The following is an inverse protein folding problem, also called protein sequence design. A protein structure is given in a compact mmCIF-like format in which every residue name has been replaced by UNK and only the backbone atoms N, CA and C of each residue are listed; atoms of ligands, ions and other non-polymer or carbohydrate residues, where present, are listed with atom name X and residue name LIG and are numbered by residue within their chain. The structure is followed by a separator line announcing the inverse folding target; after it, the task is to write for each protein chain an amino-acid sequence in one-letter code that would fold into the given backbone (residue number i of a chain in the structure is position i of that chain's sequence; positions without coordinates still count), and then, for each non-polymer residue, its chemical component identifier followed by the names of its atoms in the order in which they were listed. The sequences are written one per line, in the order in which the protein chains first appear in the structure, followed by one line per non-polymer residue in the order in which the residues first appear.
data_IF_488534606981
#
_entry.id   IF_488534606981
#
_cell.length_a   1.000
_cell.length_b   1.000
_cell.length_c   1.000
_cell.angle_alpha   90.00
_cell.angle_beta   90.00
_cell.angle_gamma   90.00
#
_symmetry.space_group_name_H-M   'P 1'
#
loop_
_entity.id
_entity.type
_entity.pdbx_description
1 polymer ?
#
# COMPACT_ATOMS: atom_id res chain seq x y z
N UNK A 1 -9.99 -22.91 -11.69
CA UNK A 1 -11.11 -23.16 -12.60
C UNK A 1 -10.25 -22.65 -13.96
N UNK A 2 -9.64 -22.99 -15.11
CA UNK A 2 -9.52 -22.25 -15.96
C UNK A 2 -10.53 -22.73 -17.19
N UNK A 3 -10.22 -20.94 -18.27
CA UNK A 3 -11.54 -21.08 -18.99
C UNK A 3 -11.16 -22.37 -20.22
N UNK A 4 -11.93 -23.13 -19.74
CA UNK A 4 -12.21 -24.12 -21.23
C UNK A 4 -13.09 -23.28 -22.01
N UNK A 5 -12.12 -23.59 -23.02
CA UNK A 5 -12.09 -22.36 -24.42
C UNK A 5 -13.13 -21.99 -25.29
N UNK A 6 -13.91 -23.27 -25.12
CA UNK A 6 -14.99 -22.85 -26.32
C UNK A 6 -16.28 -22.60 -26.16
N UNK A 7 -16.78 -22.67 -24.87
CA UNK A 7 -18.54 -21.49 -24.87
C UNK A 7 -17.73 -19.93 -24.94
N UNK A 8 -16.56 -19.65 -24.53
CA UNK A 8 -16.33 -18.22 -24.45
C UNK A 8 -15.98 -17.51 -25.72
N UNK A 9 -15.42 -18.58 -26.76
CA UNK A 9 -15.56 -18.22 -28.29
C UNK A 9 -16.52 -18.00 -28.91
N UNK A 10 -17.03 -19.46 -28.36
CA UNK A 10 -18.68 -19.55 -29.43
C UNK A 10 -19.64 -18.15 -29.19
N UNK A 11 -19.62 -17.51 -27.67
CA UNK A 11 -19.90 -16.49 -27.82
C UNK A 11 -19.22 -15.05 -28.27
N UNK A 12 -18.25 -14.82 -27.77
CA UNK A 12 -17.63 -14.21 -28.49
C UNK A 12 -17.63 -13.95 -30.33
N UNK A 13 -17.98 -15.31 -31.21
CA UNK A 13 -18.23 -15.43 -32.24
C UNK A 13 -19.72 -14.63 -32.38
N UNK A 14 -20.78 -15.23 -31.59
CA UNK A 14 -21.67 -14.59 -31.36
C UNK A 14 -22.10 -13.36 -31.63
N UNK A 15 -20.88 -12.46 -30.64
CA UNK A 15 -20.75 -11.10 -30.54
C UNK A 15 -20.19 -10.28 -31.70
N UNK A 16 -19.75 -11.05 -32.56
CA UNK A 16 -18.70 -10.77 -33.82
C UNK A 16 -17.65 -10.21 -33.47
N UNK A 17 -17.01 -11.29 -32.20
CA UNK A 17 -15.66 -10.68 -31.65
C UNK A 17 -15.73 -9.28 -30.90
N UNK A 18 -16.73 -8.00 -31.10
CA UNK A 18 -16.55 -7.00 -30.29
C UNK A 18 -15.89 -7.12 -29.00
N UNK A 19 -15.74 -8.35 -28.11
CA UNK A 19 -15.37 -8.76 -27.02
C UNK A 19 -14.73 -9.91 -26.92
N UNK A 20 -13.09 -9.86 -26.74
CA UNK A 20 -12.63 -11.16 -26.23
C UNK A 20 -13.42 -12.12 -25.31
N UNK A 21 -12.85 -13.68 -25.88
CA UNK A 21 -13.77 -14.52 -24.50
C UNK A 21 -13.08 -14.75 -23.45
N UNK A 22 -12.02 -14.13 -23.14
CA UNK A 22 -11.22 -13.60 -21.90
C UNK A 22 -11.90 -12.78 -21.54
N UNK A 23 -12.38 -11.84 -21.87
CA UNK A 23 -12.95 -10.73 -21.64
C UNK A 23 -15.04 -11.02 -21.08
N UNK A 24 -15.36 -11.94 -21.51
CA UNK A 24 -16.50 -12.62 -21.73
C UNK A 24 -17.06 -13.35 -19.87
N UNK A 25 -15.63 -14.44 -20.53
CA UNK A 25 -15.47 -15.16 -19.16
C UNK A 25 -15.11 -14.23 -17.33
N UNK A 26 -14.23 -13.38 -17.40
CA UNK A 26 -13.77 -12.28 -16.67
C UNK A 26 -15.39 -11.64 -15.77
N UNK A 27 -15.94 -10.84 -16.82
CA UNK A 27 -17.40 -10.47 -16.60
C UNK A 27 -17.95 -11.04 -16.14
N UNK A 28 -18.06 -12.64 -16.52
CA UNK A 28 -19.13 -13.33 -15.85
C UNK A 28 -18.68 -13.69 -14.19
N UNK A 29 -17.52 -14.29 -14.36
CA UNK A 29 -16.82 -14.71 -13.17
C UNK A 29 -16.98 -13.19 -12.19
N UNK A 30 -16.62 -12.20 -12.21
CA UNK A 30 -16.79 -11.27 -11.70
C UNK A 30 -18.32 -10.30 -11.31
N UNK A 31 -19.18 -10.74 -11.61
CA UNK A 31 -20.86 -11.17 -11.41
C UNK A 31 -20.82 -9.38 -12.46
N UNK A 32 -19.74 -8.89 -13.08
CA UNK A 32 -19.99 -7.72 -13.64
C UNK A 32 -21.58 -7.02 -14.56
N UNK A 33 -22.42 -6.27 -14.10
CA UNK A 33 -23.61 -6.05 -14.93
C UNK A 33 -24.95 -7.41 -14.76
N UNK A 34 -24.40 -7.55 -12.97
CA UNK A 34 -25.79 -8.85 -13.32
C UNK A 34 -25.77 -10.23 -14.49
N UNK A 35 -24.68 -10.06 -14.67
CA UNK A 35 -24.79 -11.36 -16.32
C UNK A 35 -25.61 -12.95 -15.14
N UNK A 36 -24.45 -13.12 -14.02
CA UNK A 36 -24.97 -14.16 -13.68
C UNK A 36 -26.18 -14.61 -13.25
N UNK A 37 -26.78 -13.45 -12.67
CA UNK A 37 -28.42 -13.46 -11.96
C UNK A 37 -29.22 -13.13 -13.27
N UNK A 38 -28.85 -12.56 -14.10
CA UNK A 38 -30.01 -13.00 -15.27
C UNK A 38 -29.51 -14.49 -15.85
N UNK A 39 -28.43 -14.57 -15.72
CA UNK A 39 -28.77 -16.36 -16.07
C UNK A 39 -29.07 -17.35 -15.44
N UNK A 40 -29.25 -16.85 -14.35
CA UNK A 40 -30.21 -17.74 -13.18
C UNK A 40 -29.27 -18.99 -12.62
N UNK A 41 -27.75 -18.29 -12.34
CA UNK A 41 -26.65 -19.26 -12.13
C UNK A 41 -27.22 -18.57 -10.30
N UNK A 42 -27.58 -19.48 -9.39
CA UNK A 42 -27.17 -18.72 -7.87
C UNK A 42 -26.44 -19.78 -7.24
N UNK A 43 -25.14 -18.86 -7.12
CA UNK A 43 -23.46 -18.99 -6.60
C UNK A 43 -24.08 -20.05 -5.18
N UNK A 44 -24.10 -21.15 -4.91
CA UNK A 44 -23.69 -21.97 -3.95
C UNK A 44 -22.04 -21.09 -3.31
N UNK A 45 -22.42 -21.12 -1.65
CA UNK A 45 -20.74 -20.81 -1.50
C UNK A 45 -20.06 -21.79 -1.01
N UNK A 46 -18.91 -22.19 -1.73
CA UNK A 46 -18.06 -22.50 -1.78
C UNK A 46 -16.86 -22.11 -1.43
N UNK A 47 -16.08 -22.36 -0.13
CA UNK A 47 -15.24 -22.22 0.75
C UNK A 47 -14.23 -22.01 -0.16
N UNK A 48 -12.87 -21.29 0.69
CA UNK A 48 -11.54 -20.57 0.48
C UNK A 48 -10.98 -21.83 0.45
N UNK A 49 -10.10 -22.13 -1.06
CA UNK A 49 -8.60 -22.39 -0.89
C UNK A 49 -7.80 -21.69 -1.70
N UNK A 50 -6.67 -21.54 -1.06
CA UNK A 50 -5.86 -20.54 -1.24
C UNK A 50 -4.66 -20.93 -1.83
N UNK A 51 -3.97 -20.79 -2.88
CA UNK A 51 -2.82 -21.41 -3.35
C UNK A 51 -2.45 -20.26 -4.24
N UNK A 52 -1.21 -19.81 -4.99
CA UNK A 52 -0.10 -18.53 -4.89
C UNK A 52 0.20 -18.79 -5.88
N UNK A 53 -0.12 -17.52 -7.25
CA UNK A 53 0.23 -17.38 -8.13
C UNK A 53 0.76 -15.40 -8.36
N UNK A 54 1.73 -15.20 -8.63
CA UNK A 54 2.41 -13.49 -9.15
C UNK A 54 1.79 -13.30 -10.25
N UNK A 55 1.84 -11.85 -10.47
CA UNK A 55 2.37 -11.09 -11.58
C UNK A 55 0.83 -10.17 -11.12
N UNK A 56 1.49 -8.91 -11.79
CA UNK A 56 0.43 -7.78 -11.37
C UNK A 56 -0.13 -7.02 -13.06
N UNK A 57 -1.08 -7.15 -12.84
CA UNK A 57 -2.02 -6.65 -13.74
C UNK A 57 -2.99 -5.13 -13.40
N UNK A 58 -2.16 -3.97 -13.69
CA UNK A 58 -2.66 -3.13 -13.20
C UNK A 58 -4.30 -3.11 -14.26
N UNK A 59 -5.21 -2.91 -13.32
CA UNK A 59 -7.00 -2.67 -13.74
C UNK A 59 -6.78 -1.26 -13.05
N UNK A 60 -7.25 -0.27 -13.74
CA UNK A 60 -7.77 1.04 -13.41
C UNK A 60 -9.24 0.87 -13.37
N UNK A 61 -9.47 0.60 -12.33
CA UNK A 61 -10.84 0.97 -11.92
C UNK A 61 -11.12 2.13 -11.52
N UNK A 62 -11.82 3.42 -11.70
CA UNK A 62 -12.08 4.10 -11.17
C UNK A 62 -13.42 4.20 -10.68
N UNK A 63 -13.55 3.09 -9.25
CA UNK A 63 -14.60 3.83 -8.16
C UNK A 63 -14.32 4.66 -7.37
N UNK A 64 -14.59 5.98 -7.77
CA UNK A 64 -15.23 6.99 -6.81
C UNK A 64 -16.25 6.71 -5.84
N UNK A 65 -15.86 5.95 -4.95
CA UNK A 65 -17.06 5.25 -4.30
C UNK A 65 -16.90 6.94 -3.47
N UNK A 66 -17.73 7.30 -4.03
CA UNK A 66 -18.26 8.22 -3.03
C UNK A 66 -19.45 8.14 -2.23
N UNK A 67 -19.27 7.04 -1.15
CA UNK A 67 -20.71 6.62 -0.37
C UNK A 67 -20.99 8.08 0.50
N UNK A 68 -22.50 8.70 0.13
CA UNK A 68 -23.12 9.81 0.35
C UNK A 68 -23.22 9.48 2.17
N UNK A 69 -22.45 8.41 2.58
CA UNK A 69 -22.65 8.86 4.09
C UNK A 69 -21.07 9.14 5.00
N UNK A 70 -20.49 9.80 4.16
CA UNK A 70 -19.43 10.27 4.84
C UNK A 70 -19.74 11.50 5.85
N UNK A 71 -20.57 11.83 6.04
CA UNK A 71 -20.93 12.94 6.81
C UNK A 71 -21.31 12.77 8.65
N UNK A 72 -21.57 11.74 9.01
CA UNK A 72 -21.00 11.34 10.48
C UNK A 72 -20.25 10.41 10.97
N UNK A 73 -18.96 10.57 9.78
CA UNK A 73 -17.73 9.66 10.73
C UNK A 73 -16.64 10.57 11.10
N UNK A 74 -16.00 9.74 12.15
CA UNK A 74 -15.18 11.25 13.19
C UNK A 74 -14.29 11.25 12.00
N UNK A 75 -13.56 12.61 12.07
CA UNK A 75 -12.62 13.24 11.25
C UNK A 75 -11.59 13.65 12.21
N UNK A 76 -10.22 13.58 12.11
CA UNK A 76 -8.97 13.72 12.95
C UNK A 76 -8.34 14.76 11.93
N UNK A 77 -7.78 15.76 11.88
CA UNK A 77 -6.87 16.54 11.54
C UNK A 77 -5.54 16.52 11.81
N UNK A 78 -4.93 16.63 11.53
CA UNK A 78 -3.09 17.21 12.43
C UNK A 78 -2.39 17.59 11.14
N UNK A 79 -1.32 17.84 11.45
CA UNK A 79 -0.16 18.49 10.62
C UNK A 79 1.25 17.76 10.57
N UNK A 80 1.53 17.21 9.78
CA UNK A 80 2.88 16.34 9.56
C UNK A 80 3.70 17.32 9.36
N UNK A 81 4.27 17.66 10.00
CA UNK A 81 6.18 18.26 10.21
C UNK A 81 7.11 17.34 9.81
N UNK A 82 7.43 17.59 8.76
CA UNK A 82 9.03 16.78 8.20
C UNK A 82 10.38 17.49 7.69
N UNK A 83 11.26 17.07 8.38
CA UNK A 83 12.41 17.94 8.63
C UNK A 83 12.80 18.09 7.08
N UNK A 84 14.15 18.60 7.05
CA UNK A 84 14.77 18.52 5.72
C UNK A 84 15.76 17.74 5.32
N UNK A 85 15.81 16.70 6.46
CA UNK A 85 16.53 15.17 5.99
C UNK A 85 15.70 14.25 5.59
N UNK A 86 14.29 14.13 6.61
CA UNK A 86 13.45 13.25 6.05
C UNK A 86 13.04 13.77 4.69
N UNK A 87 12.68 15.33 4.59
CA UNK A 87 12.15 15.59 3.04
C UNK A 87 13.19 15.16 2.11
N UNK A 88 14.28 15.10 2.11
CA UNK A 88 15.62 14.52 0.91
C UNK A 88 14.93 12.73 0.74
N UNK A 89 14.99 12.56 1.73
CA UNK A 89 14.64 10.47 1.42
C UNK A 89 13.08 10.55 0.96
N UNK A 90 12.37 11.47 0.57
CA UNK A 90 10.67 11.35 0.27
C UNK A 90 10.33 12.03 -0.74
N UNK A 91 11.88 12.75 -1.09
CA UNK A 91 11.24 13.69 -2.11
C UNK A 91 10.95 13.04 -3.85
N UNK A 92 10.22 13.97 -4.17
CA UNK A 92 10.18 13.36 -6.03
C UNK A 92 10.95 12.86 -6.55
N UNK A 93 10.99 11.83 -7.03
CA UNK A 93 12.20 11.38 -8.17
C UNK A 93 11.43 11.49 -9.79
N UNK A 94 12.15 11.76 -10.99
CA UNK A 94 11.56 11.66 -12.25
C UNK A 94 12.12 10.63 -12.64
N UNK A 95 10.83 9.27 -13.27
CA UNK A 95 10.95 8.21 -13.77
C UNK A 95 10.71 8.47 -14.80
N UNK A 96 11.52 7.67 -15.54
CA UNK A 96 11.19 7.60 -17.48
C UNK A 96 10.68 6.41 -18.12
N UNK A 97 9.62 6.34 -18.56
CA UNK A 97 8.86 5.54 -18.75
C UNK A 97 9.27 5.51 -20.24
N UNK A 98 9.60 4.25 -20.86
CA UNK A 98 9.99 4.19 -22.77
C UNK A 98 8.62 3.26 -23.09
N UNK A 99 7.87 3.75 -23.87
CA UNK A 99 6.36 2.96 -24.91
C UNK A 99 6.92 1.92 -25.83
N UNK A 100 6.75 0.47 -25.06
CA UNK A 100 7.58 -0.38 -26.23
C UNK A 100 6.65 -0.49 -27.31
N UNK A 101 5.78 0.52 -28.03
CA UNK A 101 5.26 0.54 -29.61
C UNK A 101 5.76 1.04 -30.42
N UNK A 102 6.75 2.26 -29.93
CA UNK A 102 7.03 3.23 -30.76
C UNK A 102 8.16 4.14 -30.13
N UNK A 103 9.60 4.33 -30.90
CA UNK A 103 11.16 3.95 -30.67
C UNK A 103 11.30 5.25 -30.10
N UNK A 104 10.30 6.28 -29.93
CA UNK A 104 10.47 8.19 -30.05
C UNK A 104 9.92 8.38 -28.81
N UNK A 105 8.93 8.15 -28.45
CA UNK A 105 8.42 8.52 -27.25
C UNK A 105 8.58 8.13 -25.65
N UNK A 106 9.14 8.52 -24.77
CA UNK A 106 9.15 8.46 -24.03
C UNK A 106 8.57 9.12 -22.93
N UNK A 107 7.75 9.15 -21.42
CA UNK A 107 7.54 10.16 -20.66
C UNK A 107 7.52 9.79 -18.98
N UNK A 108 8.05 11.22 -19.01
CA UNK A 108 8.61 11.06 -17.56
C UNK A 108 7.43 11.80 -16.88
N UNK A 109 7.47 10.92 -15.36
CA UNK A 109 6.80 11.33 -14.32
C UNK A 109 7.30 11.74 -12.67
N UNK A 110 6.88 12.42 -12.39
CA UNK A 110 7.49 12.56 -11.04
C UNK A 110 6.38 12.18 -9.90
N UNK A 111 7.20 10.76 -9.11
CA UNK A 111 7.01 9.74 -7.85
C UNK A 111 7.80 9.72 -6.80
N UNK A 112 7.22 9.93 -6.30
CA UNK A 112 7.56 9.52 -4.71
C UNK A 112 8.39 8.03 -4.68
N UNK A 113 10.02 7.85 -3.55
CA UNK A 113 10.60 6.98 -4.34
C UNK A 113 9.96 5.61 -3.24
N UNK A 114 9.76 4.26 -4.22
CA UNK A 114 9.03 3.35 -3.80
C UNK A 114 9.68 2.77 -2.46
N UNK A 115 9.02 2.24 -1.23
CA UNK A 115 9.43 2.00 -0.58
C UNK A 115 9.98 3.00 1.01
N UNK A 116 10.65 4.06 0.52
CA UNK A 116 11.24 5.14 1.59
C UNK A 116 9.92 6.12 2.05
N UNK A 117 9.18 6.61 1.42
CA UNK A 117 7.93 7.34 2.07
C UNK A 117 7.66 6.76 2.96
N UNK A 118 6.34 5.84 2.75
CA UNK A 118 5.56 5.13 3.30
C UNK A 118 5.59 4.33 5.13
N UNK A 119 7.22 4.24 5.39
CA UNK A 119 8.00 4.41 6.82
C UNK A 119 7.88 5.57 7.42
N UNK A 120 8.62 7.02 6.41
CA UNK A 120 8.72 7.86 7.03
C UNK A 120 6.88 8.70 7.42
N UNK A 121 5.67 8.52 7.21
CA UNK A 121 4.72 8.87 6.88
C UNK A 121 3.88 7.90 8.17
N UNK A 122 4.28 6.73 7.87
CA UNK A 122 3.75 5.78 9.70
C UNK A 122 4.35 6.41 10.85
N UNK A 123 5.56 6.63 10.33
CA UNK A 123 6.12 6.82 12.46
C UNK A 123 5.25 8.43 12.53
N UNK A 124 5.03 9.25 11.58
CA UNK A 124 4.52 10.31 11.93
C UNK A 124 2.93 10.29 12.49
N UNK A 125 2.37 9.89 11.59
CA UNK A 125 1.01 9.34 11.80
C UNK A 125 1.01 8.42 13.48
N UNK A 126 2.09 7.69 13.62
CA UNK A 126 1.91 7.30 15.36
C UNK A 126 1.92 8.43 16.39
N UNK A 127 3.23 8.82 15.66
CA UNK A 127 3.66 10.70 16.58
C UNK A 127 2.42 11.30 17.09
N UNK A 128 1.40 11.49 16.31
CA UNK A 128 0.54 12.19 16.06
C UNK A 128 -1.05 11.63 16.66
N UNK A 129 -1.22 10.77 16.13
CA UNK A 129 -2.43 10.05 16.74
C UNK A 129 -2.43 9.31 17.47
N UNK A 130 -1.50 8.22 17.72
CA UNK A 130 -1.22 7.13 18.88
C UNK A 130 -2.40 6.19 18.77
N UNK A 131 -2.65 6.06 17.54
CA UNK A 131 -3.94 5.42 17.29
C UNK A 131 -2.46 3.95 16.35
N UNK A 132 -3.56 2.70 17.03
CA UNK A 132 -2.85 0.93 16.51
C UNK A 132 -3.10 1.06 15.30
N UNK A 133 -3.56 2.16 14.24
CA UNK A 133 -4.05 1.50 12.68
C UNK A 133 -2.97 1.25 11.97
N UNK A 134 -3.47 -0.14 11.48
CA UNK A 134 -2.20 -0.60 10.22
C UNK A 134 -2.99 0.32 9.17
N UNK A 135 -2.17 1.58 8.39
CA UNK A 135 -2.23 1.90 7.68
C UNK A 135 -1.30 1.05 6.73
N UNK A 136 -2.27 0.71 5.88
CA UNK A 136 -1.63 0.57 4.28
C UNK A 136 -1.44 1.81 3.38
N UNK A 137 -0.63 2.49 3.09
CA UNK A 137 -0.28 3.63 1.76
C UNK A 137 -0.48 3.51 0.53
N UNK A 138 -1.36 3.06 0.33
CA UNK A 138 -2.00 2.54 -1.31
C UNK A 138 -0.88 3.29 -2.70
N UNK A 139 -1.71 4.78 -1.76
CA UNK A 139 -1.23 5.60 -3.65
C UNK A 139 -0.35 6.90 -3.09
N UNK A 140 0.43 7.56 -3.78
CA UNK A 140 0.66 8.66 -3.76
C UNK A 140 1.14 9.51 -5.30
N UNK A 141 0.41 10.65 -5.28
CA UNK A 141 0.41 11.45 -6.85
C UNK A 141 0.85 12.88 -6.49
N UNK A 142 1.67 12.72 -7.10
CA UNK A 142 2.88 14.33 -7.76
C UNK A 142 2.57 14.98 -8.36
N UNK A 143 2.03 16.58 -8.43
CA UNK A 143 1.27 17.25 -8.87
C UNK A 143 2.23 18.64 -9.04
N UNK A 144 3.80 18.47 -10.11
CA UNK A 144 4.47 19.97 -10.05
C UNK A 144 3.94 20.95 -10.39
N UNK A 145 2.84 21.01 -11.22
CA UNK A 145 2.01 22.35 -11.52
C UNK A 145 0.50 22.03 -10.89
N UNK A 146 0.29 22.88 -9.78
CA UNK A 146 -1.35 22.78 -9.12
C UNK A 146 -1.26 23.23 -7.96
N UNK A 147 -2.10 23.38 -7.08
CA UNK A 147 -2.41 23.84 -5.78
C UNK A 147 -2.22 23.09 -4.65
N UNK A 148 -1.89 21.63 -5.06
CA UNK A 148 -1.81 20.54 -4.11
C UNK A 148 -0.29 20.30 -5.02
N UNK A 149 0.96 20.18 -4.23
CA UNK A 149 1.63 19.49 -4.43
C UNK A 149 2.01 17.89 -4.75
N UNK A 150 1.35 17.25 -3.35
CA UNK A 150 1.40 15.84 -3.10
C UNK A 150 0.15 15.36 -2.73
N UNK A 151 -0.31 14.78 -2.90
CA UNK A 151 -1.46 14.10 -2.81
C UNK A 151 -1.12 12.36 -2.13
N UNK A 152 -1.07 12.31 -1.10
CA UNK A 152 -1.16 10.29 -0.79
C UNK A 152 -2.31 9.96 0.51
N UNK A 153 -2.84 8.84 -0.10
CA UNK A 153 -4.05 8.19 0.40
C UNK A 153 -3.29 7.07 0.98
N UNK A 154 -4.00 6.80 2.22
CA UNK A 154 -3.90 5.46 2.27
C UNK A 154 -5.13 4.96 3.33
N UNK A 155 -5.48 3.52 3.35
CA UNK A 155 -6.27 2.84 4.44
C UNK A 155 -6.05 1.90 5.04
N UNK A 156 -6.80 1.61 6.26
CA UNK A 156 -6.65 0.78 7.38
C UNK A 156 -7.14 -0.42 6.98
N UNK A 157 -6.31 -1.42 6.78
CA UNK A 157 -6.85 -2.87 6.86
C UNK A 157 -7.69 -3.57 7.78
N UNK A 158 -7.99 -2.96 8.96
CA UNK A 158 -8.75 -3.44 10.32
C UNK A 158 -10.07 -2.68 10.04
N UNK A 159 -10.36 -1.42 10.64
CA UNK A 159 -11.21 -0.54 10.21
C UNK A 159 -11.80 -0.03 9.59
N UNK A 160 -10.72 0.20 8.32
CA UNK A 160 -11.62 0.35 7.08
C UNK A 160 -11.47 1.82 7.07
N UNK A 161 -10.87 2.97 7.74
CA UNK A 161 -10.76 4.17 8.05
C UNK A 161 -9.75 4.87 6.79
N UNK A 162 -9.72 5.94 6.45
CA UNK A 162 -9.33 6.73 4.97
C UNK A 162 -8.15 7.69 5.76
N UNK A 163 -7.08 7.68 5.14
CA UNK A 163 -5.91 8.61 5.24
C UNK A 163 -5.51 9.31 4.04
N UNK A 164 -6.02 10.80 4.04
CA UNK A 164 -5.72 11.65 3.09
C UNK A 164 -4.67 12.41 3.65
N UNK A 165 -3.48 12.94 3.03
CA UNK A 165 -2.13 13.87 3.40
C UNK A 165 -2.07 14.31 2.00
N UNK A 166 -1.84 15.90 2.19
CA UNK A 166 -1.93 17.20 0.83
C UNK A 166 -0.60 17.77 1.50
N UNK A 167 -0.32 18.01 0.48
CA UNK A 167 1.17 19.01 0.39
C UNK A 167 0.63 20.31 -0.54
N UNK A 168 0.77 21.24 0.21
CA UNK A 168 0.24 22.86 -0.64
C UNK A 168 0.98 22.65 -1.72
N UNK A 169 2.11 23.70 -1.02
CA UNK A 169 3.35 23.98 -1.91
C UNK A 169 4.50 23.30 -1.97
N UNK A 170 5.33 22.96 -3.07
CA UNK A 170 6.69 22.78 -3.06
C UNK A 170 7.65 23.65 -2.38
N UNK A 171 7.95 22.62 -1.49
CA UNK A 171 8.78 23.14 -0.57
C UNK A 171 10.04 23.40 -1.08
N UNK A 172 10.49 24.95 -0.72
CA UNK A 172 12.19 25.14 -0.95
C UNK A 172 13.16 23.97 -0.24
N UNK A 173 14.65 24.62 -1.17
CA UNK A 173 15.49 23.51 -0.59
C UNK A 173 15.52 23.74 1.27
N UNK A 174 16.10 22.89 1.84
CA UNK A 174 16.39 22.51 2.79
C UNK A 174 15.74 23.22 3.91
N UNK A 175 14.28 23.63 3.30
CA UNK A 175 13.36 23.37 4.46
C UNK A 175 12.38 22.60 4.97
N UNK A 176 11.69 23.06 6.10
CA UNK A 176 10.74 21.74 6.36
C UNK A 176 9.33 22.01 5.77
N UNK A 177 8.73 20.88 5.66
CA UNK A 177 7.58 20.65 4.60
C UNK A 177 6.25 20.09 5.38
N UNK A 178 5.61 21.15 5.53
CA UNK A 178 4.11 20.25 6.21
C UNK A 178 3.30 19.77 5.44
N UNK A 179 2.63 18.65 5.62
CA UNK A 179 1.63 18.26 5.22
C UNK A 179 0.25 17.92 5.89
N UNK A 180 -0.66 18.43 5.42
CA UNK A 180 -2.09 18.56 6.18
C UNK A 180 -2.61 17.25 5.55
N UNK A 181 -2.96 16.41 6.74
CA UNK A 181 -3.44 15.13 6.79
C UNK A 181 -4.60 15.13 8.05
N UNK A 182 -5.76 14.30 7.08
CA UNK A 182 -7.29 14.06 7.37
C UNK A 182 -7.08 12.21 7.79
N UNK A 183 -7.90 12.15 9.04
CA UNK A 183 -7.89 10.83 9.19
C UNK A 183 -9.85 10.66 9.01
N UNK A 184 -10.11 10.28 8.39
CA UNK A 184 -11.68 9.62 8.60
C UNK A 184 -11.67 8.47 8.81
N UNK A 185 -13.12 7.79 9.89
CA UNK A 185 -13.84 6.38 10.27
C UNK A 185 -13.58 5.96 10.80
N UNK A 186 -13.58 4.37 11.46
CA UNK A 186 -13.97 4.35 12.36
C UNK A 186 -12.82 3.97 13.71
N UNK A 187 -12.10 4.72 13.32
CA UNK A 187 -10.60 4.65 14.04
C UNK A 187 -10.42 3.94 15.17
N UNK A 188 -11.68 4.35 16.22
CA UNK A 188 -12.02 4.14 17.80
C UNK A 188 -12.24 2.47 18.08
N UNK A 189 -12.25 1.87 16.56
CA UNK A 189 -12.89 0.32 16.81
C UNK A 189 -11.56 -0.12 17.63
N UNK A 190 -11.47 -1.63 18.26
CA UNK A 190 -10.50 -1.80 18.56
C UNK A 190 -10.30 -2.91 17.46
N UNK A 191 -8.46 -2.12 17.58
CA UNK A 191 -7.65 -3.20 16.27
C UNK A 191 -6.86 -4.23 16.93
N UNK A 192 -7.46 -5.10 15.88
CA UNK A 192 -6.42 -6.35 16.43
C UNK A 192 -4.57 -6.23 15.88
N UNK A 193 -4.29 -6.92 16.24
CA UNK A 193 -2.52 -6.91 16.78
C UNK A 193 -1.85 -6.94 15.40
N UNK A 194 -2.21 -6.60 14.20
CA UNK A 194 -1.88 -6.81 12.86
C UNK A 194 -1.08 -5.33 12.49
N UNK A 195 0.23 -6.12 12.48
CA UNK A 195 1.57 -5.39 12.32
C UNK A 195 2.14 -5.02 10.92
N UNK A 196 2.51 -3.70 10.47
CA UNK A 196 2.65 -3.39 9.30
C UNK A 196 3.97 -3.76 8.81
N UNK A 197 3.91 -4.39 7.41
CA UNK A 197 5.42 -4.47 7.11
C UNK A 197 6.10 -4.08 7.08
N UNK A 198 7.54 -4.11 7.17
CA UNK A 198 8.75 -3.37 7.09
C UNK A 198 8.96 -3.92 5.38
N UNK A 199 9.31 -1.90 5.24
CA UNK A 199 9.19 -1.99 4.02
C UNK A 199 10.70 -1.04 3.42
N UNK A 200 11.36 -1.13 2.43
CA UNK A 200 12.56 0.18 2.06
C UNK A 200 14.05 0.08 3.19
N UNK A 201 14.36 1.34 3.52
CA UNK A 201 15.09 1.67 4.22
C UNK A 201 15.17 0.97 5.53
N UNK A 202 14.20 0.88 5.72
CA UNK A 202 13.90 0.44 7.51
C UNK A 202 14.05 -1.14 7.37
N UNK A 203 14.01 -1.81 6.69
CA UNK A 203 13.97 -3.13 6.39
C UNK A 203 15.62 -3.22 6.54
N UNK A 204 16.10 -2.77 5.39
CA UNK A 204 17.57 -2.90 5.00
C UNK A 204 18.82 -2.69 6.61
N UNK A 205 18.02 -1.55 7.70
CA UNK A 205 18.87 -0.94 8.83
C UNK A 205 18.33 -2.42 9.89
N UNK A 206 17.40 -2.54 9.94
CA UNK A 206 16.45 -4.04 10.75
C UNK A 206 17.54 -5.69 10.26
N UNK A 207 18.08 -5.57 9.01
CA UNK A 207 18.58 -6.53 8.97
C UNK A 207 20.04 -6.31 9.10
N UNK A 208 20.44 -5.24 8.96
CA UNK A 208 22.18 -5.00 9.27
C UNK A 208 22.21 -5.17 10.65
N UNK A 209 21.50 -5.08 11.30
CA UNK A 209 21.75 -4.76 12.85
C UNK A 209 21.03 -6.53 13.47
N UNK A 210 20.28 -6.97 12.59
CA UNK A 210 20.30 -8.62 13.25
C UNK A 210 21.31 -9.15 12.94
N UNK A 211 22.00 -9.29 11.60
CA UNK A 211 22.88 -9.74 11.38
C UNK A 211 24.49 -9.64 11.33
N UNK A 212 24.38 -8.41 11.26
CA UNK A 212 26.24 -7.80 11.44
C UNK A 212 26.57 -7.66 12.63
N UNK A 213 25.12 -7.15 13.57
CA UNK A 213 25.86 -6.59 14.83
C UNK A 213 25.25 -7.77 15.62
N UNK A 214 24.68 -8.84 15.72
CA UNK A 214 23.98 -9.97 16.44
C UNK A 214 23.33 -9.35 17.25
N UNK A 215 21.97 -8.67 16.79
CA UNK A 215 21.32 -8.38 18.07
C UNK A 215 19.79 -9.30 17.77
N UNK A 216 19.16 -9.90 18.89
CA UNK A 216 18.14 -10.51 18.97
C UNK A 216 17.44 -10.08 18.86
N UNK A 217 16.23 -10.31 18.26
CA UNK A 217 15.07 -10.36 17.45
C UNK A 217 14.28 -9.05 19.03
N UNK A 218 14.36 -10.15 19.54
CA UNK A 218 13.39 -9.12 21.19
C UNK A 218 14.33 -7.97 21.43
N UNK A 219 15.70 -8.06 21.45
CA UNK A 219 16.47 -6.74 21.91
C UNK A 219 16.22 -4.94 20.33
N UNK A 220 16.11 -6.22 19.67
CA UNK A 220 15.66 -5.03 18.58
C UNK A 220 14.42 -4.26 18.85
N UNK A 221 13.38 -5.23 19.23
CA UNK A 221 11.45 -4.58 19.33
C UNK A 221 12.03 -3.80 20.56
N UNK A 222 12.53 -4.02 21.67
CA UNK A 222 12.80 -3.39 22.82
C UNK A 222 13.16 -2.02 22.77
N UNK A 223 14.53 -2.00 21.61
CA UNK A 223 15.28 -0.92 21.30
C UNK A 223 14.41 0.44 20.83
N UNK A 224 13.66 -0.13 19.65
CA UNK A 224 12.25 0.17 19.12
C UNK A 224 11.23 0.59 19.79
N UNK A 225 10.67 -0.19 20.29
CA UNK A 225 9.50 0.51 20.86
C UNK A 225 9.49 1.43 22.26
N UNK A 226 11.17 1.52 22.82
CA UNK A 226 11.78 2.47 23.65
C UNK A 226 11.80 3.95 23.20
N UNK A 227 12.23 4.10 21.61
CA UNK A 227 12.05 4.94 20.70
C UNK A 227 10.75 5.30 20.58
N UNK A 228 9.95 4.87 20.15
CA UNK A 228 8.05 5.33 19.50
C UNK A 228 6.93 5.07 20.73
N UNK A 229 7.46 4.12 21.73
CA UNK A 229 6.32 4.17 22.82
C UNK A 229 6.19 4.53 23.67
N UNK A 230 5.30 5.43 24.44
CA UNK A 230 5.27 6.43 25.01
C UNK A 230 4.74 5.16 26.30
N UNK A 231 5.57 5.08 27.80
CA UNK A 231 4.97 4.06 28.87
C UNK A 231 3.71 4.46 29.04
N UNK A 232 2.74 3.40 28.76
CA UNK A 232 1.36 3.04 28.78
C UNK A 232 0.85 3.05 27.88
N UNK A 233 1.23 3.34 26.41
CA UNK A 233 0.60 3.17 25.29
C UNK A 233 0.29 1.77 24.76
N UNK A 234 -0.67 1.76 24.11
CA UNK A 234 -0.68 0.67 23.48
C UNK A 234 0.36 0.31 22.28
N UNK A 235 0.42 -1.12 21.98
CA UNK A 235 1.96 -1.28 21.09
C UNK A 235 1.28 -0.78 19.46
N UNK A 236 2.13 0.13 18.60
CA UNK A 236 1.78 0.38 17.29
C UNK A 236 1.73 -0.41 16.47
N UNK A 237 1.19 -0.52 15.17
CA UNK A 237 1.39 -1.20 14.24
C UNK A 237 2.62 -1.05 13.60
N UNK A 238 3.50 0.02 13.63
CA UNK A 238 4.97 0.04 12.88
C UNK A 238 5.77 -0.49 13.54
N UNK A 239 5.66 -1.33 14.81
CA UNK A 239 6.63 -2.17 15.39
C UNK A 239 6.65 -3.47 15.19
N UNK A 240 7.54 -4.34 14.22
CA UNK A 240 7.40 -5.60 13.91
C UNK A 240 7.18 -6.39 14.63
N UNK A 241 6.86 -7.73 13.92
CA UNK A 241 6.53 -8.57 14.92
C UNK A 241 7.73 -9.51 15.49
N UNK A 242 8.39 -10.41 16.07
CA UNK A 242 9.44 -10.98 16.76
C UNK A 242 9.68 -12.07 15.57
N UNK A 243 8.48 -12.95 15.24
CA UNK A 243 8.48 -13.75 13.94
C UNK A 243 9.35 -13.27 12.59
N UNK A 244 8.17 -12.17 12.05
CA UNK A 244 8.96 -11.52 10.76
C UNK A 244 10.57 -10.82 11.15
N UNK A 245 10.90 -10.63 12.26
CA UNK A 245 12.67 -10.39 12.07
C UNK A 245 13.08 -11.38 12.14
N UNK A 246 12.87 -12.72 12.35
CA UNK A 246 13.30 -14.16 12.49
C UNK A 246 13.37 -14.40 10.97
N UNK A 247 12.52 -14.37 10.29
CA UNK A 247 12.13 -14.72 8.49
C UNK A 247 13.37 -14.08 8.33
N UNK A 248 13.14 -12.14 8.79
CA UNK A 248 13.75 -10.93 7.77
C UNK A 248 15.41 -11.61 7.60
N UNK A 249 16.19 -11.91 9.11
CA UNK A 249 17.31 -12.52 9.80
C UNK A 249 17.69 -13.82 8.60
N UNK A 250 16.38 -14.69 8.63
CA UNK A 250 16.83 -16.30 8.19
C UNK A 250 17.04 -15.92 6.46
N UNK A 251 16.37 -14.71 5.95
CA UNK A 251 16.25 -15.06 4.88
C UNK A 251 17.73 -13.93 4.01
N UNK A 252 17.79 -12.88 4.42
CA UNK A 252 19.09 -12.08 4.53
C UNK A 252 20.72 -13.29 4.63
N UNK A 253 20.51 -14.30 5.50
CA UNK A 253 21.61 -14.84 5.40
C UNK A 253 21.84 -15.99 4.66
N UNK A 254 20.50 -16.66 4.26
CA UNK A 254 20.78 -17.44 3.08
C UNK A 254 20.67 -16.71 2.10
N UNK A 255 20.53 -15.34 1.62
CA UNK A 255 20.78 -14.68 0.57
C UNK A 255 22.30 -14.28 0.42
N UNK A 256 22.87 -14.21 1.39
CA UNK A 256 24.15 -13.92 1.99
C UNK A 256 25.37 -15.71 1.00
N UNK A 257 24.26 -16.63 1.40
CA UNK A 257 25.38 -17.53 1.35
C UNK A 257 25.43 -17.88 -0.27
N UNK A 258 26.62 -17.97 -0.88
CA UNK A 258 27.38 -17.90 -2.43
C UNK A 258 26.80 -19.26 -3.05
N UNK A 259 26.86 -20.66 -2.46
CA UNK A 259 26.22 -21.69 -3.18
C UNK A 259 24.81 -21.90 -2.08
N UNK A 260 23.70 -22.40 -3.12
CA UNK A 260 22.78 -23.24 -2.41
C UNK A 260 23.18 -24.76 -2.20
N UNK A 261 23.44 -25.34 -1.19
CA UNK A 261 23.91 -27.00 -0.96
C UNK A 261 22.60 -27.65 -1.50
#
# INVERSE_FOLDING_TARGET
MFATNKVWNDISQHLNYQMSANAIHTFVQLGRHGILERLGVRKEKSVAIIDPIAEFENYNEYEEFSSENDNYMPKKNFIITLSAEEWQQIQPIEIVYKLTKCHQNSRSYLVLPKGAWTPVLAEHFWIHTELPCNLSFKRAKVYPIGQVFIKVIGRCSVCGSNFEGLVLQRPAENTKVLMECTYTGNFLEKHNNKKRRMVGPAKEKAAKLLCENGISSQSYRELEANRIVKIGAPEPAILPSGNALRILKHRNIENKKRHKD
#
